data_IF_686769006181
#
_entry.id   IF_686769006181
#
_cell.length_a   1.000
_cell.length_b   1.000
_cell.length_c   1.000
_cell.angle_alpha   90.00
_cell.angle_beta   90.00
_cell.angle_gamma   90.00
#
_symmetry.space_group_name_H-M   'P 1'
#
loop_
_entity.id
_entity.type
_entity.pdbx_description
1 polymer ?
#
# COMPACT_ATOMS: atom_id res chain seq x y z
N UNK A 1 35.00 36.84 -16.13
CA UNK A 1 35.02 37.37 -15.15
C UNK A 1 35.77 36.25 -14.07
N UNK A 2 37.05 36.10 -13.59
CA UNK A 2 37.84 35.76 -12.75
C UNK A 2 38.23 35.39 -11.29
N UNK A 3 37.93 34.23 -10.99
CA UNK A 3 38.21 33.89 -9.01
C UNK A 3 38.57 32.67 -9.21
N UNK A 4 39.51 31.73 -9.51
CA UNK A 4 40.88 32.15 -8.33
C UNK A 4 40.36 30.35 -7.43
N UNK A 5 41.35 29.91 -7.72
CA UNK A 5 41.79 28.85 -7.07
C UNK A 5 42.31 28.92 -5.29
N UNK A 6 41.90 28.05 -4.57
CA UNK A 6 42.74 27.80 -3.31
C UNK A 6 43.85 27.33 -3.34
N UNK A 7 44.61 27.74 -2.90
CA UNK A 7 46.38 27.11 -2.02
C UNK A 7 46.60 26.94 -0.89
N UNK A 8 46.68 25.37 -0.67
CA UNK A 8 46.97 24.88 0.87
C UNK A 8 48.58 24.82 0.45
N UNK A 9 48.84 25.43 2.33
CA UNK A 9 50.24 25.80 2.39
C UNK A 9 50.58 24.50 2.85
N UNK A 10 52.31 24.37 2.66
CA UNK A 10 53.33 22.92 2.22
C UNK A 10 54.12 22.67 3.80
N UNK A 11 54.27 21.80 4.38
CA UNK A 11 54.39 21.65 5.56
C UNK A 11 55.84 22.23 5.57
N UNK A 12 56.38 22.38 4.39
CA UNK A 12 58.31 23.23 4.55
C UNK A 12 58.36 24.28 4.89
N UNK A 13 57.24 25.25 5.66
CA UNK A 13 57.45 26.29 6.20
C UNK A 13 56.99 26.12 8.02
N UNK A 14 56.43 25.33 7.99
CA UNK A 14 56.24 25.10 9.14
C UNK A 14 57.51 24.52 10.15
N UNK A 15 58.11 23.59 9.63
CA UNK A 15 60.19 23.66 10.13
C UNK A 15 60.99 24.95 10.17
N UNK A 16 61.13 25.42 9.19
CA UNK A 16 61.69 26.38 9.45
C UNK A 16 61.14 27.49 10.55
N UNK A 17 59.96 27.62 11.29
CA UNK A 17 59.29 28.78 12.21
C UNK A 17 60.05 27.30 13.62
N UNK A 18 59.81 26.32 13.25
CA UNK A 18 60.56 25.62 14.53
C UNK A 18 61.92 25.67 14.72
N UNK A 19 62.88 25.62 13.73
CA UNK A 19 64.08 25.66 14.01
C UNK A 19 64.66 27.05 14.00
N UNK A 20 63.68 28.07 13.85
CA UNK A 20 64.16 29.33 14.61
C UNK A 20 63.61 29.69 16.03
N UNK A 21 63.17 28.65 16.92
CA UNK A 21 62.95 28.85 18.41
C UNK A 21 63.61 27.83 19.23
N UNK A 22 64.65 26.92 18.35
CA UNK A 22 65.23 25.93 19.11
C UNK A 22 66.93 26.00 19.08
N UNK A 23 67.06 27.23 18.36
CA UNK A 23 68.77 27.89 18.30
C UNK A 23 69.11 29.27 19.19
N UNK A 24 69.04 29.26 20.45
CA UNK A 24 68.89 30.16 21.61
C UNK A 24 70.60 30.29 22.31
N UNK A 25 71.69 30.02 21.90
CA UNK A 25 72.80 30.19 22.63
C UNK A 25 72.92 30.62 23.81
N UNK A 26 74.05 29.78 24.59
CA UNK A 26 74.43 30.44 26.02
C UNK A 26 75.58 31.53 26.05
N UNK A 27 74.98 32.69 26.33
CA UNK A 27 76.31 33.54 26.87
C UNK A 27 76.35 34.26 28.44
N UNK A 28 77.80 33.83 29.16
CA UNK A 28 77.99 34.46 30.58
C UNK A 28 78.37 35.95 30.32
N UNK A 29 77.29 37.05 31.57
CA UNK A 29 78.65 37.95 32.50
C UNK A 29 77.04 38.80 32.57
N UNK A 30 77.58 40.24 33.27
CA UNK A 30 78.44 39.77 34.74
C UNK A 30 77.83 40.85 35.81
N UNK A 31 77.68 39.87 37.45
CA UNK A 31 76.81 39.86 38.60
C UNK A 31 77.04 41.28 38.58
N UNK A 32 75.66 41.43 39.00
CA UNK A 32 75.08 43.25 39.46
C UNK A 32 73.85 42.78 40.41
N UNK A 33 74.36 43.65 41.51
CA UNK A 33 73.81 43.49 43.17
C UNK A 33 72.30 43.40 42.91
N UNK A 34 71.47 44.04 41.70
CA UNK A 34 70.41 44.24 41.81
C UNK A 34 69.68 42.93 41.75
N UNK A 35 70.25 41.78 41.30
CA UNK A 35 69.32 40.53 41.38
C UNK A 35 68.98 39.88 42.65
N UNK A 36 69.67 40.09 43.75
CA UNK A 36 69.60 39.30 44.95
C UNK A 36 68.32 39.82 45.41
N UNK A 37 67.27 41.27 44.92
CA UNK A 37 66.01 41.51 45.50
C UNK A 37 64.74 41.13 44.63
N UNK A 38 65.39 40.78 43.64
CA UNK A 38 64.35 39.49 42.42
C UNK A 38 64.80 38.06 42.59
N UNK A 39 65.19 37.74 43.12
CA UNK A 39 65.74 36.78 43.62
C UNK A 39 64.41 36.21 44.88
N UNK A 40 64.56 36.95 45.51
CA UNK A 40 63.88 37.61 47.04
C UNK A 40 62.06 37.44 46.70
N UNK A 41 62.16 38.53 45.89
CA UNK A 41 60.23 38.05 45.40
C UNK A 41 60.11 37.07 44.97
N UNK A 42 61.10 36.81 43.78
CA UNK A 42 60.51 35.47 43.35
C UNK A 42 59.75 33.89 43.97
N UNK A 43 61.27 34.08 45.08
CA UNK A 43 60.95 33.01 46.46
C UNK A 43 59.62 33.71 47.03
N UNK A 44 59.44 34.38 47.41
CA UNK A 44 58.19 35.34 47.92
C UNK A 44 57.01 35.28 47.38
N UNK A 45 57.02 35.63 45.62
CA UNK A 45 55.95 35.16 44.89
C UNK A 45 55.75 33.60 44.38
N UNK A 46 56.91 32.74 44.79
CA UNK A 46 56.54 31.15 44.92
C UNK A 46 56.08 30.63 46.15
N UNK A 47 56.63 31.20 47.22
CA UNK A 47 55.89 30.73 48.61
C UNK A 47 54.71 31.36 48.13
N UNK A 48 54.43 32.46 47.94
CA UNK A 48 52.75 32.95 47.85
C UNK A 48 52.15 31.77 47.22
N UNK A 49 52.34 31.28 45.79
CA UNK A 49 51.74 31.18 45.30
C UNK A 49 51.56 29.12 45.65
N UNK A 50 52.84 28.87 46.08
CA UNK A 50 52.59 27.70 46.97
C UNK A 50 51.56 27.86 48.40
N UNK A 51 51.72 29.41 48.94
CA UNK A 51 50.87 29.51 50.37
C UNK A 51 49.63 29.99 49.92
N UNK A 52 49.25 30.58 48.22
CA UNK A 52 48.25 30.64 47.99
C UNK A 52 47.47 28.93 47.61
N UNK A 53 48.13 28.46 47.34
CA UNK A 53 47.43 26.43 46.84
C UNK A 53 47.62 25.99 48.11
N UNK A 54 48.31 26.01 49.07
CA UNK A 54 48.23 25.42 50.52
C UNK A 54 47.16 26.06 51.16
N UNK A 55 46.70 27.82 51.54
CA UNK A 55 45.60 28.04 52.62
C UNK A 55 44.16 28.35 51.73
N UNK A 56 44.40 27.91 50.21
CA UNK A 56 43.16 28.31 49.63
C UNK A 56 42.67 26.67 49.78
N UNK A 57 41.88 26.21 51.04
CA UNK A 57 41.27 25.06 50.87
C UNK A 57 40.09 25.16 50.08
N UNK A 58 40.54 24.19 48.94
CA UNK A 58 39.29 24.36 48.24
C UNK A 58 38.18 23.51 49.23
N UNK A 59 37.11 24.27 49.15
CA UNK A 59 35.70 23.98 49.76
C UNK A 59 35.17 23.19 48.49
N UNK A 60 35.27 22.12 48.77
CA UNK A 60 34.79 21.19 47.62
C UNK A 60 33.23 21.55 47.26
N UNK A 61 33.64 22.14 45.74
CA UNK A 61 32.31 22.66 45.52
C UNK A 61 31.28 21.45 45.52
N UNK A 62 30.39 20.92 46.48
CA UNK A 62 29.60 20.17 45.86
C UNK A 62 28.77 20.15 45.00
N UNK A 63 28.36 19.62 44.07
CA UNK A 63 27.54 19.75 42.50
C UNK A 63 25.91 20.05 43.39
N UNK A 64 25.91 21.12 42.48
CA UNK A 64 23.96 21.15 42.43
C UNK A 64 23.91 20.46 41.37
N UNK A 65 22.65 19.17 41.63
CA UNK A 65 21.60 18.58 40.60
C UNK A 65 20.55 18.77 40.89
N UNK A 66 20.14 18.77 39.45
CA UNK A 66 18.28 19.32 39.68
C UNK A 66 17.67 17.77 40.13
N UNK A 67 17.05 17.19 40.86
CA UNK A 67 15.90 16.21 40.83
C UNK A 67 14.62 15.65 40.73
N UNK A 68 14.54 14.05 40.58
CA UNK A 68 13.09 13.79 40.25
C UNK A 68 12.93 12.86 41.59
N UNK A 69 11.28 12.61 41.67
CA UNK A 69 10.64 11.27 42.19
C UNK A 69 10.24 10.69 41.19
N UNK A 70 10.63 9.50 41.08
CA UNK A 70 9.58 8.25 40.15
C UNK A 70 8.30 8.21 41.12
N UNK A 71 7.37 8.29 40.01
CA UNK A 71 5.94 7.67 40.24
C UNK A 71 5.30 6.73 40.33
N UNK A 72 4.21 6.07 40.25
CA UNK A 72 3.70 4.77 40.37
C UNK A 72 2.21 5.40 38.93
N UNK A 73 2.58 4.54 38.37
CA UNK A 73 1.09 5.29 36.91
C UNK A 73 0.99 4.46 36.16
N UNK A 74 -0.27 4.24 35.02
CA UNK A 74 -0.10 3.24 33.96
C UNK A 74 0.55 4.16 33.14
N UNK A 75 2.04 3.50 32.12
CA UNK A 75 2.12 3.82 31.08
C UNK A 75 1.90 3.19 30.01
N UNK A 76 2.13 4.03 28.75
CA UNK A 76 1.83 3.06 27.50
C UNK A 76 2.40 3.83 26.50
N UNK A 77 2.93 2.48 25.71
CA UNK A 77 3.62 2.93 24.04
C UNK A 77 2.85 3.24 23.39
N UNK A 78 2.77 4.05 22.41
CA UNK A 78 1.50 4.57 21.26
C UNK A 78 2.14 4.26 20.17
N UNK A 79 1.88 4.05 19.43
CA UNK A 79 2.32 3.84 18.45
C UNK A 79 1.35 4.83 16.97
N UNK A 80 1.98 6.29 16.82
CA UNK A 80 1.19 7.15 16.58
C UNK A 80 1.90 7.35 14.82
N UNK A 81 0.48 6.92 13.99
CA UNK A 81 0.76 7.07 12.14
C UNK A 81 -0.71 8.11 11.74
N UNK A 82 0.10 8.51 10.41
CA UNK A 82 -1.04 9.00 9.47
C UNK A 82 -1.23 8.45 8.61
N UNK A 83 -2.74 8.51 7.97
CA UNK A 83 -2.92 8.23 6.56
C UNK A 83 -4.40 8.71 6.23
N UNK A 84 -5.05 8.45 4.84
CA UNK A 84 -6.23 9.15 4.34
C UNK A 84 -7.13 8.05 5.11
N UNK A 85 -7.85 8.79 5.13
CA UNK A 85 -9.59 8.25 5.06
C UNK A 85 -9.98 8.09 3.66
N UNK A 86 -10.99 6.93 3.84
CA UNK A 86 -11.39 6.68 2.40
C UNK A 86 -12.59 5.89 3.09
N UNK A 87 -13.55 4.89 1.55
CA UNK A 87 -14.40 4.31 2.30
C UNK A 87 -14.42 2.60 2.27
N UNK A 88 -15.05 1.79 2.59
CA UNK A 88 -14.91 0.38 2.20
C UNK A 88 -14.48 -0.17 1.19
N UNK A 89 -15.42 0.19 -0.21
CA UNK A 89 -15.60 -0.24 -1.33
C UNK A 89 -15.17 1.15 -2.17
N UNK A 90 -14.55 0.85 -3.15
CA UNK A 90 -14.32 2.24 -4.12
C UNK A 90 -14.24 1.45 -5.37
N UNK A 91 -14.86 1.82 -6.52
CA UNK A 91 -15.12 1.55 -7.68
C UNK A 91 -15.01 2.47 -9.05
N UNK A 92 -13.43 2.52 -9.65
CA UNK A 92 -13.45 3.69 -10.69
C UNK A 92 -14.69 2.91 -11.27
N UNK A 93 -15.27 3.94 -12.66
CA UNK A 93 -16.11 3.58 -13.44
C UNK A 93 -15.90 4.23 -14.85
N UNK A 94 -15.44 3.62 -15.82
CA UNK A 94 -14.78 3.85 -17.22
C UNK A 94 -15.83 3.98 -18.43
N UNK A 95 -15.52 3.80 -19.14
CA UNK A 95 -16.19 3.35 -20.64
C UNK A 95 -15.11 3.30 -21.76
N UNK A 96 -15.05 2.18 -22.62
CA UNK A 96 -14.19 2.26 -23.90
C UNK A 96 -14.92 2.31 -25.06
N UNK A 97 -16.14 3.01 -24.67
CA UNK A 97 -17.56 3.60 -26.08
C UNK A 97 -16.48 4.45 -26.57
N UNK A 98 -16.55 4.69 -27.91
CA UNK A 98 -15.85 6.06 -28.28
C UNK A 98 -17.64 6.52 -29.15
N UNK A 99 -18.00 7.05 -27.88
CA UNK A 99 -19.70 7.85 -27.93
C UNK A 99 -19.42 9.15 -26.80
N UNK A 100 -20.46 9.93 -27.64
CA UNK A 100 -20.48 11.22 -26.83
C UNK A 100 -21.72 10.88 -25.22
N UNK A 101 -21.50 11.30 -24.70
CA UNK A 101 -22.10 12.06 -23.24
C UNK A 101 -23.70 12.65 -23.67
N UNK A 102 -24.66 11.94 -23.71
CA UNK A 102 -25.92 12.87 -23.54
C UNK A 102 -26.64 13.37 -22.34
N UNK A 103 -26.51 12.62 -21.30
CA UNK A 103 -27.02 12.93 -19.67
C UNK A 103 -25.94 12.17 -18.88
N UNK A 104 -26.25 12.87 -18.00
CA UNK A 104 -25.17 12.43 -16.28
C UNK A 104 -26.63 12.80 -15.70
N UNK A 105 -27.17 11.67 -15.08
CA UNK A 105 -28.76 11.68 -14.35
C UNK A 105 -27.94 12.04 -12.48
N UNK A 106 -27.05 11.83 -12.13
CA UNK A 106 -26.18 11.20 -11.32
C UNK A 106 -25.17 13.35 -10.73
N UNK A 107 -24.67 13.50 -9.57
CA UNK A 107 -24.61 14.61 -9.22
C UNK A 107 -23.28 13.90 -7.94
N UNK A 108 -22.37 14.54 -8.05
CA UNK A 108 -21.33 14.37 -6.50
C UNK A 108 -21.99 14.67 -5.02
N UNK A 109 -21.83 13.30 -4.54
CA UNK A 109 -22.78 13.71 -3.05
C UNK A 109 -23.98 12.59 -3.00
N UNK A 110 -24.21 12.31 -4.46
CA UNK A 110 -25.45 11.47 -4.74
C UNK A 110 -25.33 9.69 -4.33
N UNK A 111 -26.48 9.30 -3.67
CA UNK A 111 -26.21 7.67 -3.32
C UNK A 111 -26.87 7.03 -4.30
N UNK A 112 -26.19 6.08 -4.96
CA UNK A 112 -26.33 5.06 -5.89
C UNK A 112 -26.66 3.65 -5.58
N UNK A 113 -27.52 2.90 -6.26
CA UNK A 113 -28.16 1.21 -6.23
C UNK A 113 -26.99 0.80 -7.13
N UNK A 114 -26.29 -0.45 -7.17
CA UNK A 114 -26.10 -0.98 -8.52
C UNK A 114 -26.80 -1.22 -9.90
N UNK A 115 -26.49 -1.26 -10.39
CA UNK A 115 -27.19 -1.19 -11.63
C UNK A 115 -27.91 0.56 -12.24
N UNK A 116 -27.75 1.26 -10.48
CA UNK A 116 -28.62 2.77 -11.56
C UNK A 116 -28.01 3.10 -12.50
N UNK A 117 -28.63 4.28 -13.45
CA UNK A 117 -27.68 4.55 -14.66
C UNK A 117 -27.15 5.71 -14.01
N UNK A 118 -25.70 6.02 -14.28
CA UNK A 118 -24.95 7.02 -14.24
C UNK A 118 -25.04 7.74 -15.28
N UNK A 119 -24.57 7.59 -16.67
CA UNK A 119 -24.51 8.26 -17.84
C UNK A 119 -25.36 7.79 -18.58
N UNK A 120 -25.91 8.28 -19.42
CA UNK A 120 -26.14 8.03 -20.92
C UNK A 120 -25.45 8.37 -22.12
N UNK A 121 -24.76 7.30 -22.83
CA UNK A 121 -24.22 7.77 -24.03
C UNK A 121 -25.11 7.85 -25.55
N UNK A 122 -24.60 8.66 -26.14
CA UNK A 122 -25.35 8.62 -28.07
C UNK A 122 -24.91 6.76 -28.11
N UNK A 123 -26.34 6.51 -28.32
CA UNK A 123 -26.59 4.86 -28.85
C UNK A 123 -26.54 4.65 -30.09
N UNK A 124 -26.59 5.71 -30.96
CA UNK A 124 -27.19 5.71 -32.12
C UNK A 124 -26.36 4.97 -33.54
N UNK A 125 -24.78 5.15 -33.46
CA UNK A 125 -24.11 3.78 -34.09
C UNK A 125 -24.01 2.63 -33.53
N UNK A 126 -24.12 2.59 -32.03
CA UNK A 126 -23.94 0.99 -31.40
C UNK A 126 -25.14 0.39 -31.86
N UNK A 127 -26.75 1.21 -31.80
CA UNK A 127 -27.54 0.75 -32.23
C UNK A 127 -27.54 -0.14 -33.47
N UNK A 128 -27.21 0.72 -34.32
CA UNK A 128 -27.36 0.50 -36.26
C UNK A 128 -26.34 -0.88 -35.92
N UNK A 129 -25.35 -0.94 -35.18
CA UNK A 129 -24.07 -2.12 -35.26
C UNK A 129 -25.24 -3.03 -35.01
N UNK A 130 -25.97 -3.03 -34.12
CA UNK A 130 -26.41 -4.25 -33.21
C UNK A 130 -27.91 -4.22 -34.21
N UNK A 131 -28.40 -3.84 -35.03
CA UNK A 131 -29.59 -4.26 -35.36
C UNK A 131 -28.86 -5.23 -37.06
N UNK A 132 -27.90 -4.19 -37.33
CA UNK A 132 -26.86 -5.32 -39.13
C UNK A 132 -26.74 -6.06 -38.28
N UNK A 133 -26.08 -6.30 -37.55
CA UNK A 133 -25.45 -7.95 -36.89
C UNK A 133 -26.61 -8.62 -36.57
N UNK A 134 -27.96 -8.21 -36.06
CA UNK A 134 -29.36 -8.87 -35.86
C UNK A 134 -29.81 -9.22 -37.22
N UNK A 135 -29.92 -8.44 -38.41
CA UNK A 135 -30.16 -8.76 -39.37
C UNK A 135 -29.09 -9.98 -40.43
N UNK A 136 -28.00 -10.04 -40.08
CA UNK A 136 -26.92 -10.67 -40.48
C UNK A 136 -27.26 -12.01 -39.50
N UNK A 137 -27.64 -11.88 -38.28
CA UNK A 137 -27.84 -13.52 -37.53
C UNK A 137 -28.95 -13.98 -38.46
N UNK A 138 -30.38 -13.42 -38.79
CA UNK A 138 -31.34 -13.83 -39.50
C UNK A 138 -31.30 -14.23 -40.81
N UNK A 139 -30.59 -13.53 -41.59
CA UNK A 139 -30.20 -14.13 -42.30
C UNK A 139 -29.33 -15.28 -42.82
N UNK A 140 -28.21 -15.96 -41.96
CA UNK A 140 -27.45 -16.39 -41.83
C UNK A 140 -28.49 -18.18 -41.25
N UNK A 141 -29.66 -17.40 -40.51
CA UNK A 141 -30.67 -18.90 -39.76
C UNK A 141 -31.21 -19.25 -41.20
N UNK A 142 -32.14 -18.25 -41.54
CA UNK A 142 -32.92 -18.16 -43.06
C UNK A 142 -32.19 -19.25 -44.53
N UNK A 143 -30.92 -18.44 -44.55
CA UNK A 143 -29.61 -19.36 -45.49
C UNK A 143 -29.63 -20.79 -45.43
N UNK A 144 -29.52 -21.41 -43.96
CA UNK A 144 -29.52 -22.43 -43.49
C UNK A 144 -30.75 -23.43 -43.48
N UNK A 145 -31.56 -22.79 -43.27
CA UNK A 145 -32.65 -23.06 -43.11
C UNK A 145 -33.52 -23.76 -44.57
N UNK A 146 -32.95 -22.77 -45.68
CA UNK A 146 -33.51 -22.66 -47.19
C UNK A 146 -32.31 -23.81 -47.83
N UNK A 147 -31.00 -24.26 -47.01
CA UNK A 147 -30.15 -24.93 -47.71
C UNK A 147 -30.69 -26.71 -46.66
N UNK A 148 -30.92 -26.37 -45.88
CA UNK A 148 -31.63 -27.79 -45.06
C UNK A 148 -33.14 -28.28 -46.03
N UNK A 149 -33.74 -27.23 -46.43
CA UNK A 149 -34.80 -27.89 -47.44
C UNK A 149 -34.41 -28.06 -48.63
N UNK A 150 -33.22 -27.52 -49.53
CA UNK A 150 -32.54 -28.28 -50.58
C UNK A 150 -32.10 -29.46 -50.73
N UNK A 151 -31.29 -29.81 -49.55
CA UNK A 151 -30.71 -31.25 -49.12
C UNK A 151 -31.62 -31.82 -48.80
N UNK A 152 -33.24 -32.11 -48.40
CA UNK A 152 -34.18 -32.66 -48.09
C UNK A 152 -34.98 -33.14 -49.13
N UNK A 153 -35.48 -31.66 -50.25
CA UNK A 153 -35.76 -32.13 -51.86
C UNK A 153 -34.90 -33.19 -52.86
N UNK A 154 -33.29 -32.87 -52.49
CA UNK A 154 -32.52 -32.99 -53.46
C UNK A 154 -32.19 -35.10 -53.22
N UNK A 155 -32.09 -35.38 -51.91
CA UNK A 155 -32.48 -36.51 -51.03
C UNK A 155 -33.48 -37.25 -51.45
N UNK A 156 -34.50 -36.97 -51.39
CA UNK A 156 -35.91 -37.31 -51.73
C UNK A 156 -36.10 -38.00 -52.89
N UNK A 157 -35.17 -36.86 -54.32
CA UNK A 157 -35.27 -37.11 -55.54
C UNK A 157 -34.45 -37.97 -55.38
N UNK A 158 -33.07 -38.38 -55.20
CA UNK A 158 -32.11 -38.98 -55.41
C UNK A 158 -32.56 -40.53 -54.87
N UNK A 159 -33.43 -40.90 -53.52
CA UNK A 159 -33.97 -42.04 -53.36
C UNK A 159 -35.12 -42.58 -54.66
N UNK A 160 -35.90 -41.54 -54.73
CA UNK A 160 -36.68 -41.96 -56.41
C UNK A 160 -35.82 -42.88 -57.42
N UNK A 161 -34.67 -41.55 -57.34
CA UNK A 161 -33.82 -42.22 -58.87
C UNK A 161 -33.20 -43.45 -58.74
N UNK A 162 -33.03 -44.12 -57.12
CA UNK A 162 -31.87 -45.23 -56.94
C UNK A 162 -33.20 -46.15 -56.98
N UNK A 163 -34.38 -46.07 -56.57
CA UNK A 163 -35.51 -46.81 -56.31
C UNK A 163 -36.38 -47.46 -58.32
N UNK A 164 -36.07 -46.41 -58.91
CA UNK A 164 -36.07 -46.30 -60.37
C UNK A 164 -35.10 -47.49 -60.97
N UNK A 165 -33.45 -46.90 -60.48
CA UNK A 165 -32.13 -47.83 -60.96
C UNK A 165 -32.31 -49.11 -60.36
N UNK A 166 -32.87 -49.17 -59.39
CA UNK A 166 -32.93 -50.44 -58.84
C UNK A 166 -33.75 -51.57 -59.39
N UNK A 167 -35.40 -50.99 -59.67
CA UNK A 167 -36.12 -51.75 -60.80
C UNK A 167 -36.42 -51.84 -61.89
N UNK A 168 -34.61 -51.33 -62.63
CA UNK A 168 -34.48 -51.49 -64.06
C UNK A 168 -33.39 -52.75 -63.77
N UNK A 169 -32.21 -52.61 -63.22
CA UNK A 169 -31.67 -53.45 -62.69
C UNK A 169 -31.73 -54.92 -62.62
N UNK A 170 -32.86 -55.05 -61.69
CA UNK A 170 -33.92 -56.25 -61.10
C UNK A 170 -34.13 -56.58 -62.26
N UNK A 171 -34.99 -55.93 -63.32
CA UNK A 171 -35.69 -56.60 -64.98
C UNK A 171 -34.92 -56.50 -65.55
N UNK A 172 -33.68 -56.41 -65.83
CA UNK A 172 -32.58 -56.49 -66.70
C UNK A 172 -31.88 -57.70 -66.26
N UNK A 173 -31.55 -58.08 -65.48
CA UNK A 173 -31.11 -59.28 -64.68
C UNK A 173 -32.22 -60.24 -64.97
N UNK A 174 -33.90 -60.48 -64.52
CA UNK A 174 -34.07 -61.34 -65.13
C UNK A 174 -34.47 -61.57 -66.64
N UNK A 175 -33.77 -60.79 -67.19
CA UNK A 175 -34.00 -61.18 -68.71
C UNK A 175 -32.73 -61.73 -69.07
N UNK A 176 -31.51 -61.31 -68.64
CA UNK A 176 -30.06 -61.55 -68.79
C UNK A 176 -30.39 -63.17 -68.41
N UNK A 177 -30.83 -63.65 -67.62
CA UNK A 177 -30.49 -65.01 -66.50
C UNK A 177 -31.62 -66.17 -67.37
N UNK A 178 -32.59 -65.24 -68.25
CA UNK A 178 -33.24 -65.88 -68.96
C UNK A 178 -33.03 -66.09 -70.18
N UNK A 179 -31.67 -65.77 -70.48
CA UNK A 179 -30.96 -65.40 -71.83
C UNK A 179 -31.82 -64.69 -73.16
N UNK A 180 -32.38 -63.48 -72.84
CA UNK A 180 -33.30 -62.34 -72.99
C UNK A 180 -32.67 -61.32 -73.73
N UNK A 181 -31.40 -60.38 -72.71
CA UNK A 181 -30.45 -59.71 -73.54
C UNK A 181 -29.58 -60.04 -73.12
N UNK A 182 -28.32 -59.18 -73.66
CA UNK A 182 -27.01 -59.40 -73.61
C UNK A 182 -26.56 -58.89 -72.56
N UNK A 183 -25.19 -59.13 -72.22
CA UNK A 183 -24.57 -58.45 -70.41
C UNK A 183 -23.60 -57.37 -70.88
N UNK A 184 -23.82 -57.03 -71.81
CA UNK A 184 -23.59 -54.87 -71.94
C UNK A 184 -24.56 -54.38 -71.33
N UNK A 185 -25.79 -54.96 -71.50
CA UNK A 185 -27.32 -54.57 -71.12
C UNK A 185 -27.19 -54.65 -69.31
N UNK A 186 -27.17 -55.63 -68.98
CA UNK A 186 -27.17 -55.86 -67.69
C UNK A 186 -25.37 -55.25 -66.86
N UNK A 187 -24.86 -54.85 -67.33
CA UNK A 187 -23.90 -53.80 -66.83
C UNK A 187 -24.07 -52.31 -67.04
N UNK A 188 -24.89 -52.16 -68.11
CA UNK A 188 -24.98 -50.75 -67.97
C UNK A 188 -26.35 -50.34 -67.40
N UNK A 189 -27.02 -51.73 -66.60
CA UNK A 189 -27.95 -51.27 -65.54
C UNK A 189 -27.78 -51.37 -64.41
N UNK A 190 -26.89 -51.96 -63.95
CA UNK A 190 -26.03 -51.97 -62.75
C UNK A 190 -24.93 -50.83 -62.70
N UNK A 191 -24.11 -50.15 -63.65
CA UNK A 191 -23.47 -49.15 -63.38
C UNK A 191 -24.32 -47.75 -63.03
N UNK A 192 -25.99 -47.81 -63.95
CA UNK A 192 -26.88 -46.78 -63.75
C UNK A 192 -27.52 -46.91 -62.05
N UNK A 193 -27.30 -48.10 -61.59
CA UNK A 193 -27.42 -48.68 -59.98
C UNK A 193 -26.66 -47.75 -58.92
N UNK A 194 -25.37 -48.35 -59.29
CA UNK A 194 -24.39 -48.04 -58.59
C UNK A 194 -23.98 -46.43 -58.60
N UNK A 195 -24.36 -46.05 -59.66
CA UNK A 195 -24.60 -44.23 -60.11
C UNK A 195 -25.61 -43.74 -59.00
N UNK A 196 -26.56 -44.16 -59.11
CA UNK A 196 -27.75 -43.23 -58.17
C UNK A 196 -27.78 -44.16 -56.42
N UNK A 197 -26.62 -45.19 -56.43
CA UNK A 197 -27.00 -45.34 -54.49
C UNK A 197 -25.00 -44.00 -53.95
N UNK A 198 -24.74 -44.13 -54.86
CA UNK A 198 -23.47 -42.99 -54.78
C UNK A 198 -24.25 -41.55 -54.79
N UNK A 199 -24.89 -41.18 -55.41
CA UNK A 199 -25.80 -39.82 -55.28
C UNK A 199 -26.53 -39.85 -54.45
N UNK A 200 -27.20 -40.96 -53.39
CA UNK A 200 -27.59 -40.90 -52.34
C UNK A 200 -27.35 -41.06 -51.00
N UNK A 201 -25.19 -41.19 -50.88
CA UNK A 201 -24.37 -41.40 -50.08
C UNK A 201 -24.05 -40.36 -50.40
N UNK A 202 -24.07 -39.16 -51.20
CA UNK A 202 -23.02 -37.77 -51.15
C UNK A 202 -23.88 -37.04 -50.29
N UNK A 203 -25.50 -37.05 -49.89
CA UNK A 203 -25.68 -36.26 -48.61
C UNK A 203 -25.83 -36.61 -47.44
N UNK A 204 -25.55 -35.80 -46.52
CA UNK A 204 -25.27 -35.73 -45.20
C UNK A 204 -26.30 -35.79 -44.47
N UNK A 205 -26.71 -37.44 -43.78
CA UNK A 205 -28.50 -37.26 -43.16
C UNK A 205 -28.02 -37.33 -41.26
N UNK A 206 -28.74 -36.56 -41.14
CA UNK A 206 -28.79 -35.96 -39.50
C UNK A 206 -29.92 -36.27 -38.81
N UNK A 207 -29.87 -36.98 -37.80
CA UNK A 207 -31.55 -37.52 -37.04
C UNK A 207 -32.54 -37.87 -38.23
N UNK A 208 -32.48 -39.18 -39.12
CA UNK A 208 -32.94 -39.36 -40.84
C UNK A 208 -33.31 -38.07 -41.10
N UNK A 209 -33.16 -36.65 -41.74
CA UNK A 209 -33.55 -36.64 -42.74
C UNK A 209 -32.31 -35.45 -43.15
N UNK A 210 -31.88 -35.50 -44.23
CA UNK A 210 -30.65 -34.39 -45.57
C UNK A 210 -30.85 -33.34 -44.97
N UNK A 211 -29.80 -33.39 -44.41
CA UNK A 211 -29.27 -31.51 -43.65
C UNK A 211 -28.02 -31.18 -44.62
N UNK A 212 -27.88 -29.95 -44.32
CA UNK A 212 -27.06 -28.63 -45.16
C UNK A 212 -25.52 -29.23 -44.79
N UNK A 213 -24.27 -28.91 -45.01
CA UNK A 213 -23.24 -28.89 -44.73
C UNK A 213 -23.34 -28.06 -43.06
N UNK A 214 -22.28 -28.82 -42.27
CA UNK A 214 -21.97 -27.79 -41.10
C UNK A 214 -21.42 -26.43 -41.12
N UNK A 215 -20.98 -26.13 -42.25
CA UNK A 215 -20.65 -24.39 -42.25
C UNK A 215 -21.76 -23.66 -42.25
N UNK A 216 -22.72 -23.96 -42.73
CA UNK A 216 -24.19 -22.93 -42.41
C UNK A 216 -24.47 -23.10 -40.90
N UNK A 217 -24.10 -24.07 -40.44
CA UNK A 217 -24.03 -23.82 -38.94
C UNK A 217 -23.55 -22.95 -37.97
N UNK A 218 -22.68 -23.29 -38.23
CA UNK A 218 -21.31 -22.22 -38.14
C UNK A 218 -21.17 -21.08 -38.60
N UNK A 219 -22.05 -20.51 -39.62
CA UNK A 219 -22.49 -19.39 -40.06
C UNK A 219 -22.95 -18.39 -38.88
N UNK A 220 -24.61 -19.76 -38.68
CA UNK A 220 -25.11 -19.21 -37.59
C UNK A 220 -24.66 -18.47 -36.80
N UNK A 221 -23.64 -19.62 -35.93
CA UNK A 221 -22.51 -19.51 -34.08
C UNK A 221 -22.39 -18.12 -34.19
N UNK A 222 -21.55 -17.72 -35.59
CA UNK A 222 -20.80 -16.75 -35.83
C UNK A 222 -21.27 -15.24 -35.69
N UNK A 223 -22.70 -15.02 -36.63
CA UNK A 223 -23.63 -14.45 -36.60
C UNK A 223 -24.08 -14.05 -35.65
N UNK A 224 -24.58 -14.98 -34.71
CA UNK A 224 -24.91 -15.01 -33.38
C UNK A 224 -24.21 -14.60 -32.28
N UNK A 225 -22.86 -14.54 -31.77
CA UNK A 225 -21.47 -14.25 -31.24
C UNK A 225 -21.42 -12.95 -31.98
N UNK A 226 -21.43 -12.27 -33.32
CA UNK A 226 -21.31 -10.90 -33.40
C UNK A 226 -22.35 -10.21 -33.17
N UNK A 227 -23.66 -10.59 -32.63
CA UNK A 227 -24.94 -9.92 -32.40
C UNK A 227 -24.58 -9.75 -30.86
N UNK A 228 -24.92 -10.97 -30.18
CA UNK A 228 -24.30 -11.29 -28.85
C UNK A 228 -23.46 -9.89 -28.29
N UNK A 229 -22.44 -9.74 -29.03
CA UNK A 229 -21.07 -8.61 -28.83
C UNK A 229 -22.37 -6.99 -28.94
N UNK A 230 -22.72 -6.98 -30.21
CA UNK A 230 -23.21 -5.33 -30.74
C UNK A 230 -24.11 -5.10 -29.47
N UNK A 231 -24.80 -6.22 -28.77
CA UNK A 231 -25.91 -5.99 -28.12
C UNK A 231 -25.71 -5.57 -26.49
N UNK A 232 -24.23 -6.28 -26.49
CA UNK A 232 -23.34 -6.08 -25.17
C UNK A 232 -22.72 -4.57 -25.18
N UNK A 233 -22.37 -3.95 -26.37
CA UNK A 233 -21.66 -2.55 -26.73
C UNK A 233 -23.13 -1.66 -26.40
N UNK A 234 -24.18 -1.85 -27.12
CA UNK A 234 -25.38 -1.53 -26.84
C UNK A 234 -26.07 -0.96 -25.33
N UNK A 235 -26.14 -2.10 -24.55
CA UNK A 235 -26.24 -1.94 -22.80
C UNK A 235 -25.05 -1.23 -22.49
N UNK A 236 -23.75 -1.25 -22.87
CA UNK A 236 -22.60 -0.23 -22.52
C UNK A 236 -22.82 1.28 -22.47
N UNK A 237 -23.54 1.59 -23.37
CA UNK A 237 -24.16 2.97 -23.90
C UNK A 237 -24.72 3.47 -22.39
N UNK A 238 -25.36 3.14 -21.90
CA UNK A 238 -26.24 3.21 -20.51
C UNK A 238 -24.65 2.80 -19.03
N UNK A 239 -24.13 3.73 -18.47
CA UNK A 239 -23.03 3.60 -18.09
C UNK A 239 -24.12 3.04 -16.41
N UNK A 240 -23.83 1.93 -15.41
CA UNK A 240 -24.57 1.86 -14.65
C UNK A 240 -23.29 1.76 -13.23
N UNK A 241 -23.90 2.15 -12.19
CA UNK A 241 -23.30 2.01 -11.04
C UNK A 241 -22.95 0.37 -11.19
N UNK A 242 -21.53 0.07 -10.52
CA UNK A 242 -21.16 -1.42 -10.39
C UNK A 242 -21.29 -1.71 -8.83
N UNK A 243 -21.56 -0.77 -7.87
CA UNK A 243 -21.75 -0.90 -6.48
C UNK A 243 -22.92 -0.37 -5.78
N UNK A 244 -23.86 -0.42 -4.78
CA UNK A 244 -24.03 0.55 -3.76
C UNK A 244 -23.32 1.43 -3.07
N UNK A 245 -23.25 2.82 -3.59
CA UNK A 245 -22.22 3.72 -2.77
C UNK A 245 -23.24 5.07 -2.89
N UNK A 246 -21.78 6.24 -2.58
CA UNK A 246 -22.31 7.68 -2.98
C UNK A 246 -20.96 7.69 -3.75
N UNK A 247 -21.65 8.87 -4.95
CA UNK A 247 -20.40 8.90 -5.98
C UNK A 247 -19.62 10.27 -5.63
N UNK A 248 -18.36 9.70 -5.39
CA UNK A 248 -17.30 10.86 -4.73
C UNK A 248 -16.90 11.78 -5.51
N UNK A 249 -16.77 11.03 -7.24
CA UNK A 249 -15.99 12.36 -8.40
C UNK A 249 -17.02 12.06 -9.19
N UNK A 250 -17.07 13.07 -10.14
CA UNK A 250 -17.80 13.27 -12.04
C UNK A 250 -16.71 14.09 -12.18
N UNK A 251 -15.75 13.24 -13.28
CA UNK A 251 -14.74 13.81 -14.08
C UNK A 251 -15.27 14.27 -15.53
N UNK A 252 -16.43 14.19 -15.91
CA UNK A 252 -16.54 14.10 -17.01
C UNK A 252 -18.05 15.26 -17.05
N UNK A 253 -18.53 15.33 -18.52
CA UNK A 253 -19.32 16.39 -18.85
C UNK A 253 -20.36 16.05 -20.03
N UNK A 254 -21.83 16.72 -20.13
CA UNK A 254 -22.27 16.65 -21.17
C UNK A 254 -21.92 17.04 -22.52
N UNK A 255 -21.29 16.27 -23.25
CA UNK A 255 -21.04 16.95 -25.06
C UNK A 255 -19.52 15.96 -25.12
N UNK A 256 -19.15 15.34 -24.00
CA UNK A 256 -17.67 14.77 -24.22
C UNK A 256 -17.61 13.08 -24.74
N UNK A 257 -16.96 13.12 -25.06
CA UNK A 257 -16.57 11.32 -25.30
C UNK A 257 -15.98 10.69 -24.38
N UNK A 258 -17.01 9.49 -24.27
CA UNK A 258 -16.93 8.81 -22.80
C UNK A 258 -15.40 8.29 -22.71
N UNK A 259 -14.76 7.48 -23.93
CA UNK A 259 -13.56 7.03 -23.86
C UNK A 259 -11.57 7.86 -24.28
N UNK A 260 -12.69 9.32 -23.87
CA UNK A 260 -11.43 10.58 -23.85
C UNK A 260 -11.26 11.61 -23.23
N UNK A 261 -11.07 10.62 -21.41
CA UNK A 261 -10.36 11.56 -20.69
C UNK A 261 -9.68 11.86 -20.36
N UNK A 262 -9.38 13.27 -19.68
CA UNK A 262 -8.07 13.84 -19.00
C UNK A 262 -7.37 13.29 -18.53
N UNK A 263 -5.82 12.83 -18.63
CA UNK A 263 -5.01 11.44 -17.62
C UNK A 263 -5.65 10.56 -17.35
N UNK A 264 -6.11 9.78 -18.52
CA UNK A 264 -7.04 8.51 -18.08
C UNK A 264 -8.11 8.46 -16.82
N UNK A 265 -8.27 9.85 -16.26
CA UNK A 265 -9.11 9.92 -15.07
C UNK A 265 -10.43 9.16 -15.92
N UNK A 266 -10.96 8.11 -14.40
CA UNK A 266 -12.15 7.11 -14.75
C UNK A 266 -13.52 8.39 -14.86
N UNK A 267 -14.60 7.88 -15.65
CA UNK A 267 -15.62 9.04 -15.48
C UNK A 267 -16.18 9.22 -14.06
N UNK A 268 -16.57 8.28 -13.40
CA UNK A 268 -16.94 8.40 -12.11
C UNK A 268 -16.11 7.53 -11.22
N UNK A 269 -16.00 8.10 -10.10
CA UNK A 269 -16.19 7.37 -8.19
C UNK A 269 -17.18 6.73 -7.81
N UNK A 270 -17.03 6.02 -7.15
CA UNK A 270 -18.41 5.62 -6.20
C UNK A 270 -17.50 4.62 -5.33
N UNK A 271 -17.74 5.23 -4.06
CA UNK A 271 -17.21 4.78 -2.93
C UNK A 271 -18.40 4.67 -1.73
N UNK A 272 -17.91 3.40 -1.10
CA UNK A 272 -19.15 2.85 0.07
C UNK A 272 -18.80 3.65 1.40
N UNK A 273 -19.61 5.09 1.69
CA UNK A 273 -19.14 6.01 2.82
C UNK A 273 -19.86 5.54 3.78
N UNK A 274 -20.46 4.48 4.22
CA UNK A 274 -21.47 4.01 4.78
C UNK A 274 -20.62 3.54 6.60
N UNK A 275 -19.46 3.15 6.09
CA UNK A 275 -18.58 2.58 6.93
C UNK A 275 -17.28 3.18 6.47
N UNK A 276 -16.54 3.84 6.98
CA UNK A 276 -15.22 4.58 6.72
C UNK A 276 -13.79 3.64 7.57
N UNK A 277 -12.75 3.71 6.59
CA UNK A 277 -11.30 3.08 6.67
C UNK A 277 -10.31 3.99 6.70
N UNK A 278 -9.19 3.99 7.58
CA UNK A 278 -8.18 4.61 7.48
C UNK A 278 -6.97 4.27 7.43
N UNK A 279 -6.21 4.04 6.30
CA UNK A 279 -5.45 2.95 5.57
C UNK A 279 -3.84 3.91 6.22
N UNK A 280 -3.34 3.23 7.13
CA UNK A 280 -2.16 3.54 7.86
C UNK A 280 -0.55 2.68 7.48
N UNK A 281 0.25 3.08 6.89
CA UNK A 281 1.92 2.26 7.05
C UNK A 281 2.36 1.97 7.64
N UNK A 282 2.38 1.01 8.66
CA UNK A 282 2.92 0.58 9.68
C UNK A 282 4.50 0.15 9.38
N UNK A 283 5.35 0.64 9.98
CA UNK A 283 7.64 -0.02 9.93
C UNK A 283 6.91 -1.39 10.14
N UNK A 284 7.91 -2.22 9.10
CA UNK A 284 8.67 -3.52 9.56
C UNK A 284 8.87 -4.20 11.10
N UNK A 285 9.66 -2.94 11.84
CA UNK A 285 9.87 -2.82 12.86
C UNK A 285 9.07 -2.92 13.91
N UNK A 286 7.87 -2.38 13.87
CA UNK A 286 6.58 -1.92 14.60
C UNK A 286 5.60 -2.79 14.78
N UNK A 287 4.94 -3.56 13.60
CA UNK A 287 4.42 -4.10 12.99
C UNK A 287 3.88 -5.16 13.84
N UNK A 288 4.77 -6.13 14.17
CA UNK A 288 4.95 -7.26 14.67
C UNK A 288 4.25 -7.29 16.20
N UNK A 289 3.94 -5.99 16.74
CA UNK A 289 3.30 -5.51 18.41
C UNK A 289 1.50 -4.89 17.93
N UNK A 290 1.38 -4.97 16.50
CA UNK A 290 -0.18 -4.68 16.35
C UNK A 290 -0.56 -6.14 15.72
N UNK A 291 -2.06 -6.01 16.75
CA UNK A 291 -2.84 -6.93 16.36
C UNK A 291 -3.87 -6.67 15.57
N UNK A 292 -4.55 -7.76 15.19
CA UNK A 292 -6.55 -7.64 14.83
C UNK A 292 -7.41 -7.48 15.83
N UNK A 293 -8.28 -6.27 15.65
CA UNK A 293 -8.88 -6.28 16.84
C UNK A 293 -8.57 -5.52 17.98
N UNK A 294 -7.34 -4.77 17.32
CA UNK A 294 -6.69 -3.53 18.45
C UNK A 294 -7.47 -2.72 18.11
N UNK A 295 -7.90 -1.69 19.54
CA UNK A 295 -8.65 -0.25 19.62
C UNK A 295 -7.58 0.44 19.15
N UNK A 296 -7.83 1.92 18.17
CA UNK A 296 -7.21 3.01 18.02
C UNK A 296 -8.00 4.30 17.76
N UNK A 297 -7.53 5.35 18.60
CA UNK A 297 -7.84 6.69 18.88
C UNK A 297 -7.52 7.40 17.31
N UNK A 298 -8.81 8.05 16.67
CA UNK A 298 -8.59 8.63 15.59
C UNK A 298 -8.44 9.66 15.93
N UNK A 299 -7.84 10.94 15.08
CA UNK A 299 -7.74 12.42 15.22
C UNK A 299 -8.01 13.27 14.04
N UNK A 300 -8.41 13.99 13.58
CA UNK A 300 -7.73 15.34 12.46
C UNK A 300 -8.50 16.52 12.47
N UNK A 301 -7.72 17.33 11.68
CA UNK A 301 -7.95 18.71 11.95
C UNK A 301 -9.90 19.13 12.15
N UNK A 302 -10.62 18.28 11.17
CA UNK A 302 -11.78 18.66 10.89
C UNK A 302 -12.79 18.31 12.05
N UNK A 303 -12.37 17.51 13.30
CA UNK A 303 -12.53 17.27 14.29
C UNK A 303 -12.58 18.27 15.29
N UNK A 304 -11.71 19.47 15.41
CA UNK A 304 -11.44 20.39 16.25
C UNK A 304 -11.28 20.22 17.70
N UNK A 305 -10.57 19.08 17.83
CA UNK A 305 -9.49 18.51 19.20
C UNK A 305 -10.25 17.06 19.46
N UNK A 306 -11.76 17.03 18.95
CA UNK A 306 -12.70 15.92 19.54
C UNK A 306 -11.34 14.58 18.59
N UNK A 307 -11.82 13.32 19.22
CA UNK A 307 -11.11 11.86 19.07
C UNK A 307 -12.70 11.19 18.36
N UNK A 308 -12.41 9.76 17.70
CA UNK A 308 -12.78 9.00 17.30
C UNK A 308 -12.16 7.83 17.41
N UNK A 309 -13.12 6.84 17.74
CA UNK A 309 -12.87 5.02 17.73
C UNK A 309 -12.57 4.20 16.42
N UNK A 310 -11.49 3.26 16.86
CA UNK A 310 -11.58 2.47 15.30
C UNK A 310 -11.35 1.38 15.95
N UNK A 311 -10.76 0.60 14.94
CA UNK A 311 -10.31 -0.96 15.36
C UNK A 311 -9.96 -1.37 14.23
N UNK A 312 -8.58 -2.05 14.43
CA UNK A 312 -7.77 -2.56 13.47
C UNK A 312 -8.71 -3.50 12.69
N UNK A 313 -8.53 -3.64 11.71
CA UNK A 313 -9.20 -5.05 11.48
C UNK A 313 -8.82 -5.90 9.85
N UNK A 314 -7.32 -5.49 9.47
CA UNK A 314 -6.70 -5.92 8.45
C UNK A 314 -5.20 -5.36 8.53
N UNK A 315 -4.31 -6.23 8.34
CA UNK A 315 -2.56 -5.50 8.79
C UNK A 315 -2.20 -6.93 7.27
N UNK A 316 -1.97 -6.24 6.43
CA UNK A 316 -1.43 -6.63 5.09
C UNK A 316 -0.47 -8.45 5.09
N UNK A 317 -0.21 -8.76 4.77
CA UNK A 317 0.32 -9.97 4.83
C UNK A 317 1.49 -9.83 4.00
N UNK A 318 1.89 -8.84 3.02
CA UNK A 318 3.25 -8.13 2.53
C UNK A 318 3.20 -6.70 2.77
N UNK A 319 4.64 -6.86 3.06
CA UNK A 319 5.31 -5.29 3.15
C UNK A 319 5.59 -4.40 1.93
N UNK A 320 5.60 -3.40 2.14
CA UNK A 320 5.86 -2.13 0.69
C UNK A 320 6.82 -1.37 0.72
N UNK A 321 7.73 -0.71 0.11
CA UNK A 321 8.55 0.37 0.37
C UNK A 321 7.66 1.72 0.08
N UNK A 322 7.76 2.31 1.51
CA UNK A 322 7.45 3.46 2.33
C UNK A 322 7.11 4.79 0.93
N UNK A 323 8.14 4.39 0.13
CA UNK A 323 7.62 5.20 -0.83
C UNK A 323 8.76 6.79 -0.75
N UNK A 324 8.24 7.33 -2.07
CA UNK A 324 9.42 8.92 -1.50
C UNK A 324 10.97 8.58 -1.54
N UNK A 325 11.87 7.84 -2.47
CA UNK A 325 13.29 6.96 -2.19
C UNK A 325 13.64 6.58 -0.93
N UNK A 326 12.31 6.53 0.17
CA UNK A 326 12.84 5.94 1.55
C UNK A 326 13.04 3.97 1.04
N UNK A 327 14.17 3.66 1.56
CA UNK A 327 14.35 1.79 1.86
C UNK A 327 13.51 1.50 2.79
N UNK A 328 12.56 2.06 3.76
CA UNK A 328 12.05 1.61 4.95
C UNK A 328 10.69 1.16 4.18
N UNK A 329 10.44 -0.23 5.04
CA UNK A 329 9.45 -1.48 4.57
C UNK A 329 8.99 -0.85 5.52
N UNK A 330 7.28 -0.59 5.18
CA UNK A 330 6.13 -0.40 5.45
C UNK A 330 4.97 -1.81 4.92
N UNK A 331 3.71 -1.71 6.10
CA UNK A 331 2.71 -2.97 6.07
C UNK A 331 1.81 -2.12 5.87
N UNK A 332 0.93 -1.90 5.09
CA UNK A 332 -0.38 -1.73 4.88
C UNK A 332 -1.17 -2.16 6.13
N UNK A 333 -1.62 -1.36 6.86
CA UNK A 333 -3.05 -1.59 7.90
C UNK A 333 -4.38 -0.67 8.03
N UNK A 334 -5.26 -1.37 7.96
CA UNK A 334 -6.67 -1.02 7.96
C UNK A 334 -7.22 -0.73 9.21
N UNK A 335 -7.66 0.65 9.80
CA UNK A 335 -8.59 1.01 11.04
C UNK A 335 -9.62 1.28 10.72
N UNK A 336 -11.02 0.58 10.71
CA UNK A 336 -12.33 0.88 10.82
C UNK A 336 -12.98 1.70 11.79
N UNK A 337 -13.37 2.99 11.24
CA UNK A 337 -13.83 4.16 12.26
C UNK A 337 -15.63 3.10 13.11
N UNK A 338 -15.69 3.13 14.09
CA UNK A 338 -16.52 2.74 14.76
C UNK A 338 -17.30 3.27 15.22
N UNK A 339 -16.91 4.88 15.26
CA UNK A 339 -18.36 6.11 15.87
C UNK A 339 -19.01 5.95 14.75
N UNK A 340 -20.35 6.23 15.00
CA UNK A 340 -21.44 6.86 13.68
C UNK A 340 -21.68 8.45 14.19
N UNK A 341 -21.71 8.92 13.11
CA UNK A 341 -22.38 10.65 12.69
C UNK A 341 -20.90 11.33 13.43
N UNK A 342 -20.03 10.86 12.63
CA UNK A 342 -18.55 11.19 12.56
C UNK A 342 -18.26 12.46 11.92
N UNK A 343 -18.08 14.04 12.09
CA UNK A 343 -17.40 14.67 10.94
C UNK A 343 -16.42 14.55 10.13
N UNK A 344 -15.50 12.92 9.90
CA UNK A 344 -14.78 12.49 9.02
C UNK A 344 -15.46 12.29 7.90
N UNK A 345 -14.69 12.39 6.91
CA UNK A 345 -14.81 12.70 5.21
C UNK A 345 -13.79 12.11 4.61
N UNK A 346 -14.17 11.41 3.79
CA UNK A 346 -13.42 10.18 3.29
C UNK A 346 -12.41 11.39 1.98
N UNK A 347 -11.00 11.01 1.90
CA UNK A 347 -10.31 11.75 1.16
C UNK A 347 -9.28 13.13 2.06
N UNK A 348 -9.57 12.66 3.19
CA UNK A 348 -8.81 13.74 4.16
C UNK A 348 -8.02 12.88 5.19
N UNK A 349 -6.48 13.47 5.06
CA UNK A 349 -5.80 12.82 6.46
C UNK A 349 -6.19 12.91 7.50
N UNK A 350 -6.42 11.80 8.48
CA UNK A 350 -6.40 11.75 9.63
C UNK A 350 -5.06 11.15 10.15
N UNK A 351 -4.86 10.57 11.75
CA UNK A 351 -4.00 10.09 12.76
C UNK A 351 -4.31 9.23 13.63
N UNK A 352 -3.84 8.06 13.62
CA UNK A 352 -4.28 6.77 14.22
C UNK A 352 -3.26 6.94 15.52
N UNK A 353 -3.54 6.47 16.77
CA UNK A 353 -2.74 6.04 18.13
C UNK A 353 -3.39 4.79 18.59
N UNK A 354 -2.15 4.10 18.35
CA UNK A 354 -2.55 2.17 18.66
C UNK A 354 -1.69 2.14 19.98
N UNK A 355 -2.29 1.47 20.96
CA UNK A 355 -1.63 1.44 22.68
C UNK A 355 -0.74 0.41 21.85
N UNK A 356 0.30 -0.02 21.32
CA UNK A 356 1.14 -0.89 21.44
C UNK A 356 1.76 -1.84 22.56
N UNK A 357 1.60 -1.23 24.02
CA UNK A 357 2.24 -1.93 25.47
C UNK A 357 1.87 -0.83 26.62
N UNK A 358 1.37 -1.68 27.55
CA UNK A 358 0.78 -0.83 28.41
C UNK A 358 0.84 -1.47 29.84
N UNK A 359 1.97 -0.62 31.13
CA UNK A 359 2.27 -1.52 32.03
C UNK A 359 0.90 -0.57 33.37
N UNK A 360 0.00 -1.20 33.81
CA UNK A 360 -0.45 -0.47 35.18
C UNK A 360 0.49 -0.48 36.28
N UNK A 361 0.18 0.61 36.97
CA UNK A 361 1.11 0.91 38.18
C UNK A 361 2.37 0.83 38.15
N UNK A 362 3.56 1.25 36.88
CA UNK A 362 4.79 0.93 36.36
C UNK A 362 5.47 2.31 37.34
N UNK A 363 6.98 2.02 38.00
CA UNK A 363 7.24 3.11 38.48
C UNK A 363 7.84 3.60 37.60
N UNK A 364 7.93 5.45 37.18
CA UNK A 364 8.11 5.99 36.25
C UNK A 364 8.79 7.04 36.52
N UNK A 365 9.80 7.30 35.34
CA UNK A 365 10.65 8.51 35.71
C UNK A 365 10.83 9.37 34.27
N UNK A 366 11.09 10.31 34.08
CA UNK A 366 11.56 11.17 33.02
C UNK A 366 12.30 10.47 32.15
N UNK A 367 12.20 10.38 30.69
CA UNK A 367 13.69 9.63 30.02
C UNK A 367 14.66 10.33 29.96
N UNK A 368 14.87 11.12 30.16
CA UNK A 368 16.20 12.02 30.72
C UNK A 368 16.79 11.58 31.95
N UNK A 369 16.21 10.92 32.81
CA UNK A 369 16.42 10.53 34.05
C UNK A 369 17.44 9.12 34.08
N UNK A 370 17.04 8.53 32.54
CA UNK A 370 18.05 7.62 32.41
C UNK A 370 19.19 7.49 32.02
N UNK A 371 20.41 6.63 32.44
CA UNK A 371 21.54 7.29 31.29
C UNK A 371 21.86 5.36 30.41
N UNK A 372 22.61 5.29 29.75
CA UNK A 372 22.92 3.75 29.26
C UNK A 372 24.23 3.81 29.67
N UNK A 373 24.95 2.91 29.89
CA UNK A 373 26.83 3.15 29.70
C UNK A 373 27.04 1.28 29.83
N UNK A 374 28.14 1.30 28.74
CA UNK A 374 28.61 -0.23 28.39
C UNK A 374 27.10 -1.24 28.44
N UNK A 375 26.13 -0.86 27.59
CA UNK A 375 25.10 -1.01 27.26
C UNK A 375 23.63 -1.80 28.42
N UNK A 376 24.14 -0.88 29.46
CA UNK A 376 23.75 -1.16 31.04
C UNK A 376 22.92 -0.08 31.43
N UNK A 377 21.84 -0.15 31.44
CA UNK A 377 20.95 1.31 32.00
C UNK A 377 20.92 1.91 33.25
N UNK A 378 21.33 3.07 33.57
CA UNK A 378 21.22 3.13 35.12
C UNK A 378 20.25 4.62 35.58
N UNK A 379 19.90 4.41 36.91
CA UNK A 379 19.56 5.90 37.31
C UNK A 379 20.47 6.30 38.81
N UNK A 380 20.90 7.07 38.67
CA UNK A 380 21.34 7.99 40.15
C UNK A 380 20.77 8.19 41.43
N UNK A 381 20.93 7.59 41.77
CA UNK A 381 20.05 8.14 43.23
C UNK A 381 20.88 8.98 44.17
N UNK A 382 20.47 9.71 45.44
CA UNK A 382 20.79 10.83 45.92
C UNK A 382 20.37 9.99 47.07
N UNK A 383 21.20 9.30 47.87
CA UNK A 383 20.55 8.82 49.29
C UNK A 383 21.85 8.99 50.25
N UNK A 384 21.66 10.13 51.35
CA UNK A 384 22.30 10.55 52.82
C UNK A 384 23.34 12.04 52.02
N UNK A 385 22.96 12.19 50.90
CA UNK A 385 23.54 13.72 49.82
C UNK A 385 24.59 12.82 49.25
N UNK A 386 24.91 11.81 49.08
CA UNK A 386 25.69 10.95 47.76
C UNK A 386 25.11 10.44 47.02
N UNK A 387 25.98 10.09 45.72
CA UNK A 387 25.28 9.38 44.28
C UNK A 387 25.24 8.02 44.43
N UNK A 388 24.09 7.22 44.27
CA UNK A 388 24.48 6.19 44.01
C UNK A 388 23.86 5.54 42.81
N UNK A 389 24.67 4.73 41.72
CA UNK A 389 24.33 4.04 40.42
C UNK A 389 23.17 2.96 40.66
N UNK A 390 22.28 2.87 40.19
CA UNK A 390 21.46 1.92 40.58
C UNK A 390 21.14 1.44 38.84
N UNK A 391 20.88 -0.08 38.78
CA UNK A 391 21.20 -0.80 37.05
C UNK A 391 19.59 -0.78 37.17
N UNK A 392 19.30 -0.23 36.19
CA UNK A 392 17.79 -0.47 35.96
C UNK A 392 17.55 -1.66 35.00
N UNK A 393 16.67 -2.22 34.63
CA UNK A 393 15.46 -2.77 33.36
C UNK A 393 14.72 -1.52 32.82
N UNK A 394 14.69 -1.11 31.92
CA UNK A 394 13.09 -0.60 31.01
C UNK A 394 12.60 -1.17 30.55
N UNK A 395 11.22 -1.31 30.87
CA UNK A 395 9.96 -1.79 30.95
C UNK A 395 8.93 -0.62 29.67
N UNK A 396 8.00 -0.39 29.95
CA UNK A 396 7.21 0.22 29.14
C UNK A 396 7.75 1.54 28.72
N UNK A 397 7.84 1.80 27.72
CA UNK A 397 8.78 3.50 26.82
C UNK A 397 7.76 4.04 26.66
N UNK A 398 6.94 5.58 27.13
CA UNK A 398 6.43 6.35 26.49
C UNK A 398 6.69 7.70 26.05
N UNK A 399 6.47 8.47 25.32
CA UNK A 399 6.77 9.88 24.50
C UNK A 399 7.65 10.81 25.44
N UNK A 400 7.46 10.59 26.89
CA UNK A 400 8.13 11.61 27.69
C UNK A 400 9.07 10.75 28.91
N UNK A 401 7.90 9.78 29.19
CA UNK A 401 8.28 8.70 30.88
C UNK A 401 9.05 7.66 30.32
N UNK A 402 9.05 6.75 31.21
CA UNK A 402 9.80 5.44 30.90
C UNK A 402 9.30 4.82 32.26
N UNK A 403 9.34 3.12 31.93
CA UNK A 403 9.38 2.25 33.46
C UNK A 403 10.41 2.32 33.66
N UNK A 404 10.82 2.11 34.70
CA UNK A 404 12.32 1.28 35.46
C UNK A 404 11.98 0.46 36.21
N UNK A 405 12.50 -0.80 35.91
CA UNK A 405 12.22 -2.25 36.61
C UNK A 405 13.83 -2.24 37.71
N UNK A 406 13.89 -1.99 38.59
CA UNK A 406 14.82 -1.97 39.62
C UNK A 406 15.56 -3.85 39.53
N UNK A 407 16.64 -3.66 38.86
CA UNK A 407 17.59 -5.52 38.63
C UNK A 407 17.98 -5.91 40.17
N UNK A 408 17.30 -7.45 40.17
CA UNK A 408 17.83 -7.69 41.60
C UNK A 408 18.52 -7.57 42.70
N UNK A 409 18.32 -7.07 43.39
CA UNK A 409 19.36 -6.58 44.87
C UNK A 409 19.48 -5.26 44.80
N UNK A 410 18.69 -4.19 44.07
CA UNK A 410 18.54 -3.01 43.82
C UNK A 410 17.46 -2.05 44.51
N UNK A 411 16.72 -1.40 45.35
CA UNK A 411 15.66 -0.81 45.86
C UNK A 411 15.21 0.80 45.19
N UNK A 412 14.57 0.60 44.12
CA UNK A 412 13.91 2.13 44.36
C UNK A 412 12.34 2.19 44.77
N UNK A 413 11.92 2.68 45.17
CA UNK A 413 10.42 3.60 45.10
C UNK A 413 10.40 5.10 44.96
N UNK A 414 8.85 4.93 45.04
CA UNK A 414 8.04 6.79 45.39
C UNK A 414 8.80 7.75 46.11
N UNK A 415 9.60 7.17 47.05
CA UNK A 415 10.21 7.94 47.72
C UNK A 415 11.60 8.35 47.69
N UNK A 416 12.60 7.36 46.59
CA UNK A 416 14.00 7.69 46.01
C UNK A 416 14.11 9.12 45.24
N UNK A 417 15.06 9.63 45.39
CA UNK A 417 15.31 11.11 44.97
C UNK A 417 16.45 10.75 43.63
N UNK A 418 15.90 10.40 42.53
CA UNK A 418 16.89 10.46 41.59
C UNK A 418 17.62 12.20 40.78
N UNK A 419 18.35 12.08 40.35
CA UNK A 419 19.21 13.03 39.28
C UNK A 419 18.33 13.25 38.38
N UNK A 420 18.03 14.52 37.99
CA UNK A 420 16.76 14.37 36.76
C UNK A 420 17.80 14.21 35.32
N UNK A 421 18.84 14.58 35.40
CA UNK A 421 20.09 14.13 33.97
C UNK A 421 20.96 13.68 34.57
N UNK A 422 21.40 12.53 34.52
CA UNK A 422 22.70 11.81 35.23
C UNK A 422 23.29 11.36 34.26
N UNK A 423 24.80 11.92 34.71
CA UNK A 423 25.96 11.68 33.51
C UNK A 423 27.39 11.10 34.47
N UNK A 424 28.43 10.66 33.88
CA UNK A 424 29.30 10.25 34.11
C UNK A 424 30.17 11.12 34.98
N UNK A 425 29.90 12.28 35.35
CA UNK A 425 30.81 13.23 35.80
C UNK A 425 30.58 12.99 37.57
N UNK A 426 29.09 12.30 37.81
CA UNK A 426 28.73 12.26 39.45
C UNK A 426 28.88 10.59 39.49
N UNK A 427 30.13 10.58 39.72
CA UNK A 427 30.70 8.81 40.40
C UNK A 427 30.02 7.82 41.71
N UNK A 428 30.49 7.17 41.61
CA UNK A 428 29.47 6.38 42.87
C UNK A 428 29.95 7.05 44.18
N UNK A 429 29.38 7.12 45.48
CA UNK A 429 29.70 7.75 46.79
C UNK A 429 29.89 9.10 46.41
N UNK A 430 30.17 10.01 45.00
CA UNK A 430 30.19 11.39 45.00
C UNK A 430 29.37 12.07 45.90
N UNK A 431 29.75 13.40 46.52
CA UNK A 431 28.80 14.47 47.04
C UNK A 431 28.25 15.13 46.27
N UNK A 432 26.42 15.43 46.33
CA UNK A 432 25.97 16.32 46.10
C UNK A 432 24.77 17.10 46.51
N UNK A 433 24.36 18.12 46.19
CA UNK A 433 23.39 19.11 46.47
C UNK A 433 21.80 18.76 45.84
N UNK A 434 21.22 18.55 45.98
CA UNK A 434 19.99 18.57 45.37
C UNK A 434 19.43 20.09 45.08
N UNK A 435 18.27 20.58 44.18
CA UNK A 435 17.98 21.50 43.85
C UNK A 435 16.63 21.01 43.84
N UNK A 436 16.39 21.23 45.30
CA UNK A 436 15.11 20.91 45.60
C UNK A 436 14.39 22.20 45.90
N UNK A 437 13.43 22.77 44.98
CA UNK A 437 12.86 23.68 46.03
C UNK A 437 11.68 22.73 46.36
N UNK A 438 11.99 22.97 48.47
CA UNK A 438 11.01 23.02 49.01
C UNK A 438 9.89 23.39 48.87
N UNK A 439 8.69 22.51 48.32
CA UNK A 439 7.40 23.50 48.57
C UNK A 439 6.82 23.31 50.25
N UNK A 440 6.45 24.74 49.75
CA UNK A 440 5.83 24.77 50.85
C UNK A 440 4.02 24.37 50.51
#
# INVERSE_FOLDING_TARGET
MSMSSEEKISPEEFDKELDSLLAGTTEKKPKNPKRKKIIIAAAIAILGIIGIKLLSGGKDMVPVVDTVTPTRKTIQNRLTVTGPISGTDSVDVVSNLHAEILEIPVKEGDKVTKGQPLAVLDDSDVKKEADIAKNDYDLAVTTCAEKDKEARNGYAKAIQDLNTAQANYDRTKALFDGGSVPKVDLETAENGLHDAERECDSYTIKNGSAVADDSYRLQIEKAKFDYEKAVEQLDNTILKAPIDGTVVRVNTKVGRFADKMENDAPLFVIENLDNLELEIKVSEYTIGKVAVGQEAEISADILNGETVHGEVISISPTGEEKGGGSSERVIPTKIRVTDQDTKLIAGITARASIVLEESENALTVPVSAVMEKDGTNYVQEISDGTVSWVPVDIGVEGDVEMEIIPVEGSSLDENSVLIAEPGEQYTDGMAVTSSGKQGE
#
